data_IF_033182184981
#
_entry.id   IF_033182184981
#
_cell.length_a   1.000
_cell.length_b   1.000
_cell.length_c   1.000
_cell.angle_alpha   90.00
_cell.angle_beta   90.00
_cell.angle_gamma   90.00
#
_symmetry.space_group_name_H-M   'P 1'
#
loop_
_entity.id
_entity.type
_entity.pdbx_description
1 polymer ?
#
# COMPACT_ATOMS: atom_id res chain seq x y z
N UNK A 1 -67.25 20.18 -23.16
CA UNK A 1 -66.98 20.73 -22.35
C UNK A 1 -66.00 20.28 -21.07
N UNK A 2 -64.68 20.38 -21.63
CA UNK A 2 -63.27 20.14 -20.95
C UNK A 2 -62.26 21.13 -20.97
N UNK A 3 -62.21 21.77 -20.50
CA UNK A 3 -61.14 22.93 -20.48
C UNK A 3 -60.07 22.41 -19.74
N UNK A 4 -59.34 22.30 -20.39
CA UNK A 4 -57.51 21.67 -20.26
C UNK A 4 -56.92 23.01 -19.75
N UNK A 5 -56.72 23.24 -18.17
CA UNK A 5 -56.05 24.23 -18.17
C UNK A 5 -54.69 23.20 -18.34
N UNK A 6 -53.49 24.07 -18.96
CA UNK A 6 -52.18 23.65 -19.30
C UNK A 6 -51.24 24.15 -18.20
N UNK A 7 -51.16 23.39 -17.26
CA UNK A 7 -50.31 24.44 -16.04
C UNK A 7 -48.59 24.64 -17.12
N UNK A 8 -48.13 25.88 -16.95
CA UNK A 8 -47.27 26.10 -17.34
C UNK A 8 -45.64 25.48 -16.24
N UNK A 9 -45.25 24.45 -17.10
CA UNK A 9 -44.04 23.91 -16.66
C UNK A 9 -42.78 24.83 -16.84
N UNK A 10 -42.56 25.36 -15.19
CA UNK A 10 -41.88 26.57 -14.90
C UNK A 10 -40.32 25.90 -14.92
N UNK A 11 -39.92 25.75 -15.90
CA UNK A 11 -38.38 25.10 -16.29
C UNK A 11 -37.16 26.47 -15.81
N UNK A 12 -37.36 26.43 -14.60
CA UNK A 12 -36.42 26.98 -13.54
C UNK A 12 -34.81 26.45 -14.20
N UNK A 13 -34.40 27.24 -15.31
CA UNK A 13 -32.66 27.00 -15.83
C UNK A 13 -31.61 26.82 -14.65
N UNK A 14 -30.82 25.69 -14.82
CA UNK A 14 -29.77 25.66 -13.70
C UNK A 14 -28.73 27.12 -14.16
N UNK A 15 -28.05 28.18 -12.97
CA UNK A 15 -27.46 29.45 -13.52
C UNK A 15 -26.20 29.19 -13.41
N UNK A 16 -25.29 29.91 -14.18
CA UNK A 16 -23.99 29.43 -14.67
C UNK A 16 -23.30 29.46 -13.18
N UNK A 17 -23.52 30.79 -11.78
CA UNK A 17 -23.39 30.62 -10.90
C UNK A 17 -23.81 29.58 -9.96
N UNK A 18 -24.56 28.65 -10.03
CA UNK A 18 -25.09 27.69 -9.29
C UNK A 18 -23.98 26.10 -9.69
N UNK A 19 -23.50 26.35 -10.97
CA UNK A 19 -22.41 24.88 -10.84
C UNK A 19 -21.25 25.90 -10.94
N UNK A 20 -21.03 26.88 -10.98
CA UNK A 20 -19.44 27.21 -10.33
C UNK A 20 -19.72 27.17 -9.18
N UNK A 21 -20.64 27.50 -8.37
CA UNK A 21 -20.23 27.37 -6.48
C UNK A 21 -20.43 25.54 -6.12
N UNK A 22 -20.92 24.66 -6.79
CA UNK A 22 -20.67 23.24 -6.88
C UNK A 22 -19.01 22.94 -7.28
N UNK A 23 -18.87 23.30 -8.37
CA UNK A 23 -17.46 22.45 -8.92
C UNK A 23 -16.09 23.28 -7.62
N UNK A 24 -16.35 24.69 -7.41
CA UNK A 24 -15.64 25.51 -6.10
C UNK A 24 -15.35 24.67 -4.95
N UNK A 25 -16.46 24.18 -4.36
CA UNK A 25 -16.83 23.18 -3.16
C UNK A 25 -16.06 21.82 -3.23
N UNK A 26 -16.70 21.20 -4.70
CA UNK A 26 -16.04 19.93 -5.05
C UNK A 26 -14.16 20.05 -4.84
N UNK A 27 -13.72 20.96 -5.36
CA UNK A 27 -12.65 21.67 -5.20
C UNK A 27 -11.52 21.52 -4.40
N UNK A 28 -11.83 22.26 -3.29
CA UNK A 28 -11.71 22.04 -1.75
C UNK A 28 -11.61 20.95 -1.56
N UNK A 29 -12.36 20.26 -1.31
CA UNK A 29 -12.98 18.93 -0.73
C UNK A 29 -11.65 17.86 -1.20
N UNK A 30 -11.43 17.64 -2.70
CA UNK A 30 -10.81 17.15 -3.37
C UNK A 30 -9.15 16.93 -2.88
N UNK A 31 -8.98 18.41 -3.10
CA UNK A 31 -7.56 18.97 -2.36
C UNK A 31 -7.18 18.67 -1.27
N UNK A 32 -8.05 18.73 -0.44
CA UNK A 32 -7.74 18.25 0.96
C UNK A 32 -7.93 16.83 1.32
N UNK A 33 -8.25 15.71 0.49
CA UNK A 33 -9.10 14.47 0.73
C UNK A 33 -8.02 13.61 0.11
N UNK A 34 -7.25 14.07 -1.08
CA UNK A 34 -6.11 13.24 -1.59
C UNK A 34 -4.96 13.38 -1.55
N UNK A 35 -4.06 14.05 -0.65
CA UNK A 35 -2.87 13.58 0.11
C UNK A 35 -3.08 12.62 1.08
N UNK A 36 -3.96 12.69 1.65
CA UNK A 36 -4.56 11.68 2.83
C UNK A 36 -4.36 10.39 2.49
N UNK A 37 -4.97 10.05 1.17
CA UNK A 37 -4.91 8.72 0.54
C UNK A 37 -3.86 8.56 -0.26
N UNK A 38 -3.31 9.18 -0.55
CA UNK A 38 -1.48 8.75 -0.82
C UNK A 38 -0.31 8.61 0.40
N UNK A 39 -0.81 9.37 1.53
CA UNK A 39 -0.22 8.97 2.95
C UNK A 39 -0.48 7.43 3.47
N UNK A 40 -1.99 7.27 3.49
CA UNK A 40 -2.57 6.06 3.68
C UNK A 40 -1.61 4.95 3.22
N UNK A 41 -1.41 5.13 1.68
CA UNK A 41 -1.10 4.12 1.06
C UNK A 41 0.60 3.52 1.12
N UNK A 42 1.43 4.95 1.28
CA UNK A 42 2.48 4.26 1.10
C UNK A 42 2.63 4.13 2.97
N UNK A 43 1.75 4.27 3.98
CA UNK A 43 2.11 3.66 5.37
C UNK A 43 1.99 2.17 5.10
N UNK A 44 0.66 1.93 4.59
CA UNK A 44 0.30 0.48 4.39
C UNK A 44 1.61 -0.56 3.05
N UNK A 45 2.11 0.10 2.63
CA UNK A 45 3.02 -0.32 1.51
C UNK A 45 4.70 -0.70 2.66
N UNK A 46 4.68 0.35 3.39
CA UNK A 46 5.98 0.24 3.98
C UNK A 46 5.31 -0.88 5.30
N UNK A 47 4.58 -0.93 6.29
CA UNK A 47 4.21 -1.97 7.28
C UNK A 47 4.05 -3.25 6.72
N UNK A 48 3.47 -3.43 5.51
CA UNK A 48 4.02 -4.94 4.41
C UNK A 48 5.01 -4.91 4.30
N UNK A 49 5.99 -4.49 3.65
CA UNK A 49 7.40 -4.84 3.42
C UNK A 49 8.07 -5.20 4.69
N UNK A 50 7.96 -4.16 6.32
CA UNK A 50 7.98 -5.03 7.51
C UNK A 50 7.57 -6.37 8.25
N UNK A 51 6.01 -6.56 7.73
CA UNK A 51 5.67 -7.77 7.75
C UNK A 51 6.73 -8.63 6.98
N UNK A 52 6.49 -8.65 6.15
CA UNK A 52 7.91 -9.69 5.15
C UNK A 52 8.88 -9.49 5.84
N UNK A 53 9.13 -8.63 6.27
CA UNK A 53 11.12 -8.94 6.42
C UNK A 53 10.90 -9.67 7.94
N UNK A 54 9.88 -9.49 8.68
CA UNK A 54 9.73 -10.57 9.87
C UNK A 54 9.84 -11.80 9.62
N UNK A 55 8.77 -12.01 8.64
CA UNK A 55 8.43 -13.61 8.31
C UNK A 55 10.08 -13.98 7.76
N UNK A 56 10.65 -13.13 6.98
CA UNK A 56 11.82 -14.14 6.16
C UNK A 56 12.91 -14.02 7.19
N UNK A 57 12.68 -13.43 8.40
CA UNK A 57 13.95 -13.25 9.99
C UNK A 57 13.53 -14.73 10.47
N UNK A 58 12.16 -14.79 11.26
CA UNK A 58 11.63 -15.85 11.38
C UNK A 58 12.16 -17.78 10.80
N UNK A 59 12.28 -17.43 9.45
CA UNK A 59 12.63 -18.36 8.93
C UNK A 59 14.10 -18.38 8.36
N UNK A 60 15.04 -17.45 8.57
CA UNK A 60 16.02 -17.41 8.75
C UNK A 60 16.49 -17.51 10.02
N UNK A 61 15.92 -17.61 10.88
CA UNK A 61 16.04 -17.86 12.64
C UNK A 61 15.98 -19.96 12.51
N UNK A 62 15.09 -20.56 11.79
CA UNK A 62 14.34 -21.73 11.60
C UNK A 62 15.73 -22.17 11.11
N UNK A 63 15.97 -22.01 10.15
CA UNK A 63 17.25 -22.42 8.97
C UNK A 63 18.51 -22.40 10.39
N UNK A 64 18.81 -21.60 10.83
CA UNK A 64 19.81 -21.05 11.78
C UNK A 64 19.64 -22.38 13.00
N UNK A 65 18.58 -22.63 13.33
CA UNK A 65 18.14 -23.70 14.56
C UNK A 65 18.56 -25.10 14.15
N UNK A 66 18.56 -25.37 12.58
CA UNK A 66 17.97 -26.48 11.74
C UNK A 66 19.95 -27.11 11.59
N UNK A 67 20.82 -25.56 11.07
CA UNK A 67 22.01 -25.94 10.55
C UNK A 67 22.81 -25.73 10.92
N UNK A 68 22.92 -24.47 12.01
CA UNK A 68 24.05 -23.97 12.81
C UNK A 68 24.86 -22.65 12.03
N UNK A 69 23.71 -22.21 10.73
CA UNK A 69 24.29 -21.11 10.40
C UNK A 69 23.24 -20.49 9.37
N UNK A 70 23.71 -18.98 9.27
CA UNK A 70 22.53 -18.14 8.85
C UNK A 70 22.61 -18.45 7.03
N UNK A 71 21.54 -18.39 6.35
CA UNK A 71 21.73 -18.10 5.06
C UNK A 71 22.29 -17.43 4.59
N UNK A 72 23.10 -17.31 3.25
CA UNK A 72 24.03 -16.38 2.87
C UNK A 72 22.43 -15.41 1.66
N UNK A 73 21.40 -16.16 1.30
CA UNK A 73 20.98 -14.85 0.36
C UNK A 73 19.61 -15.76 0.80
N UNK A 74 17.66 -15.12 0.59
CA UNK A 74 16.93 -15.09 0.63
C UNK A 74 16.32 -16.61 -0.50
N UNK A 75 16.88 -16.73 -1.12
CA UNK A 75 17.05 -17.93 -2.57
C UNK A 75 17.37 -18.76 -1.70
N UNK A 76 18.19 -19.15 -0.88
CA UNK A 76 18.46 -20.31 -0.53
C UNK A 76 17.19 -20.74 0.61
N UNK A 77 16.88 -20.17 1.42
CA UNK A 77 15.74 -20.33 2.21
C UNK A 77 14.56 -20.79 1.33
N UNK A 78 14.18 -20.26 -0.08
CA UNK A 78 13.00 -21.30 -0.62
C UNK A 78 13.96 -22.21 -1.15
N UNK A 79 15.25 -22.06 -1.62
CA UNK A 79 15.43 -24.04 -2.40
C UNK A 79 15.39 -24.81 -1.09
N UNK A 80 15.63 -24.57 0.27
CA UNK A 80 15.68 -25.42 1.25
C UNK A 80 14.28 -25.61 2.33
N UNK A 81 13.71 -25.13 0.91
CA UNK A 81 11.75 -25.03 1.75
C UNK A 81 11.19 -24.63 2.45
N UNK A 82 11.94 -23.93 3.36
CA UNK A 82 11.33 -22.28 4.16
C UNK A 82 10.81 -21.30 3.94
N UNK A 83 10.95 -21.13 3.00
CA UNK A 83 9.96 -20.20 2.43
C UNK A 83 8.95 -21.04 1.11
N UNK A 84 7.66 -20.99 1.16
CA UNK A 84 6.95 -21.41 -0.14
C UNK A 84 6.97 -20.40 -1.01
N UNK A 85 7.12 -19.46 -0.98
CA UNK A 85 7.20 -18.18 -1.74
C UNK A 85 7.83 -16.85 -1.62
N UNK A 86 9.02 -16.60 -2.11
CA UNK A 86 9.61 -15.73 -1.46
C UNK A 86 8.47 -14.33 -1.98
N UNK A 87 8.09 -13.39 -0.49
CA UNK A 87 7.28 -12.16 -0.93
C UNK A 87 8.14 -11.63 -1.24
N UNK A 88 6.76 -10.49 -2.05
CA UNK A 88 7.27 -9.61 -3.17
C UNK A 88 7.15 -8.49 -2.03
N UNK A 89 7.97 -7.24 -1.91
CA UNK A 89 8.02 -5.84 -2.02
C UNK A 89 6.76 -5.09 -2.61
N UNK A 90 5.73 -4.75 -2.12
CA UNK A 90 4.82 -3.50 -2.56
C UNK A 90 4.86 -2.60 -3.60
N UNK A 91 6.09 -2.10 -2.64
CA UNK A 91 6.80 -1.01 -3.47
C UNK A 91 8.31 -1.56 -4.58
N UNK A 92 7.74 -3.20 -4.90
CA UNK A 92 9.20 -3.14 -5.88
C UNK A 92 10.53 -3.57 -5.67
N UNK A 93 10.70 -3.36 -4.37
CA UNK A 93 12.17 -3.76 -3.84
C UNK A 93 12.52 -4.96 -3.50
N UNK A 94 13.53 -5.52 -3.21
CA UNK A 94 14.43 -7.14 -2.90
C UNK A 94 14.86 -7.25 -1.97
N UNK A 95 14.54 -8.07 -1.00
CA UNK A 95 14.75 -8.22 0.31
C UNK A 95 16.49 -9.14 0.09
N UNK A 96 17.20 -8.59 0.82
CA UNK A 96 18.73 -9.36 0.80
C UNK A 96 19.13 -9.58 2.45
N UNK A 97 19.83 -10.73 2.46
CA UNK A 97 20.27 -10.86 4.25
C UNK A 97 21.39 -10.65 4.31
N UNK A 98 21.76 -9.38 5.31
CA UNK A 98 22.93 -9.72 5.85
C UNK A 98 23.42 -10.59 7.27
N UNK A 99 24.27 -11.59 6.68
CA UNK A 99 25.07 -12.64 7.68
C UNK A 99 25.73 -11.60 9.31
N UNK A 100 26.17 -10.59 8.94
CA UNK A 100 26.88 -9.91 10.12
C UNK A 100 26.34 -9.08 11.13
N UNK A 101 24.85 -8.84 11.09
CA UNK A 101 24.02 -8.07 11.35
C UNK A 101 22.92 -8.76 12.25
N UNK A 102 22.75 -7.63 13.98
CA UNK A 102 22.31 -8.17 15.01
C UNK A 102 20.99 -8.98 14.47
N UNK A 103 20.44 -9.62 15.10
CA UNK A 103 19.82 -10.77 14.96
C UNK A 103 18.37 -10.35 14.40
N UNK A 104 18.03 -8.72 14.94
CA UNK A 104 16.93 -8.22 14.52
C UNK A 104 16.90 -7.54 13.24
N UNK A 105 17.98 -7.11 12.38
CA UNK A 105 18.45 -6.21 11.49
C UNK A 105 19.01 -6.99 10.63
N UNK A 106 18.79 -8.33 9.97
CA UNK A 106 19.39 -9.19 9.35
C UNK A 106 18.69 -9.07 7.93
N UNK A 107 17.62 -9.20 7.82
CA UNK A 107 16.82 -8.92 6.41
C UNK A 107 16.71 -7.63 6.25
N UNK A 108 17.16 -6.82 5.28
CA UNK A 108 16.88 -5.39 4.34
C UNK A 108 15.82 -5.68 3.00
N UNK A 109 15.17 -4.55 2.84
CA UNK A 109 14.74 -4.32 1.49
C UNK A 109 15.47 -3.13 1.59
N UNK A 110 15.51 -3.48 0.04
CA UNK A 110 16.21 -2.04 -1.12
C UNK A 110 15.53 -0.43 -1.00
N UNK A 111 14.31 -0.76 -0.85
CA UNK A 111 13.26 0.42 -0.72
C UNK A 111 13.09 1.14 0.70
N UNK A 112 12.51 0.56 1.57
CA UNK A 112 12.37 0.40 2.78
C UNK A 112 13.49 0.53 4.13
N UNK A 113 14.49 -0.16 3.69
CA UNK A 113 15.98 -0.64 4.69
C UNK A 113 15.74 -0.94 5.95
N UNK A 114 15.67 -0.56 6.70
CA UNK A 114 15.61 -1.80 8.11
C UNK A 114 14.52 -1.42 8.59
#
# INVERSE_FOLDING_TARGET
MWCRKEAWRDQRGFTLIEMLVVLFVIGVIIAIALPNLKAAGESAQKRACDANRKLIGSQADNYYLDLGSYPKSVQQLKRRSYLRTIPKCPSKGKYAIRSSASVEKRVKCSIHGD
#
